data_IF_743274620811
#
_entry.id   IF_743274620811
#
_cell.length_a   1.000
_cell.length_b   1.000
_cell.length_c   1.000
_cell.angle_alpha   90.00
_cell.angle_beta   90.00
_cell.angle_gamma   90.00
#
_symmetry.space_group_name_H-M   'P 1'
#
loop_
_entity.id
_entity.type
_entity.pdbx_description
1 polymer ?
#
# COMPACT_ATOMS: atom_id res chain seq x y z
N UNK A 1 10.38 4.08 9.83
CA UNK A 1 10.18 2.39 10.14
C UNK A 1 11.18 2.72 11.40
N UNK A 2 12.74 3.33 11.17
CA UNK A 2 13.85 3.21 12.09
C UNK A 2 13.87 3.88 13.60
N UNK A 3 12.65 4.57 13.43
CA UNK A 3 12.65 5.79 14.59
C UNK A 3 10.77 4.98 15.35
N UNK A 4 10.78 3.66 15.30
CA UNK A 4 9.39 3.48 15.84
C UNK A 4 10.01 3.17 17.32
N UNK A 5 8.82 3.52 18.41
CA UNK A 5 8.84 3.72 19.48
C UNK A 5 8.62 2.48 20.32
N UNK A 6 7.67 1.56 19.33
CA UNK A 6 7.38 0.53 19.60
C UNK A 6 8.10 -0.61 20.36
N UNK A 7 8.28 -1.23 21.62
CA UNK A 7 9.32 -1.77 21.72
C UNK A 7 9.03 -3.19 22.56
N UNK A 8 9.85 -4.32 22.00
CA UNK A 8 9.31 -5.80 22.04
C UNK A 8 10.65 -6.69 23.19
N UNK A 9 10.02 -6.63 24.54
CA UNK A 9 11.10 -7.40 25.46
C UNK A 9 10.99 -9.27 25.23
N UNK A 10 12.22 -9.82 24.79
CA UNK A 10 12.17 -11.01 24.65
C UNK A 10 12.15 -11.57 26.17
N UNK A 11 11.62 -12.58 26.38
CA UNK A 11 11.19 -13.64 27.51
C UNK A 11 12.05 -14.89 27.37
N UNK A 12 11.97 -15.43 28.71
CA UNK A 12 12.82 -16.55 28.90
C UNK A 12 12.40 -18.30 28.03
N UNK A 13 11.32 -18.42 27.83
CA UNK A 13 10.39 -19.07 26.95
C UNK A 13 10.29 -18.77 25.46
N UNK A 14 10.98 -17.45 24.97
CA UNK A 14 11.26 -17.21 23.69
C UNK A 14 10.34 -16.29 23.55
N UNK A 15 8.99 -15.99 24.19
CA UNK A 15 8.13 -15.14 24.04
C UNK A 15 8.23 -14.18 23.83
N UNK A 16 7.65 -13.32 23.50
CA UNK A 16 8.12 -11.46 23.54
C UNK A 16 6.91 -10.59 24.38
N UNK A 17 7.22 -9.81 24.94
CA UNK A 17 6.00 -8.52 25.61
C UNK A 17 6.10 -7.59 24.92
N UNK A 18 5.04 -7.14 24.16
CA UNK A 18 5.45 -5.85 23.14
C UNK A 18 4.51 -4.59 24.14
N UNK A 19 5.07 -3.30 24.26
CA UNK A 19 4.66 -2.25 24.41
C UNK A 19 4.49 -0.96 23.33
N UNK A 20 3.59 0.14 23.62
CA UNK A 20 3.50 0.89 22.14
C UNK A 20 2.15 1.70 21.40
N UNK A 21 1.94 2.26 21.09
CA UNK A 21 1.01 2.78 20.34
C UNK A 21 1.49 2.85 18.88
N UNK A 22 0.36 2.65 17.96
CA UNK A 22 0.85 2.95 16.58
C UNK A 22 -0.77 3.77 16.11
N UNK A 23 -0.44 4.93 15.38
CA UNK A 23 -1.34 6.13 14.92
C UNK A 23 -1.90 5.53 13.59
N UNK A 24 -3.21 6.04 13.62
CA UNK A 24 -3.62 6.22 12.26
C UNK A 24 -3.98 4.71 11.63
N UNK A 25 -4.13 3.85 12.48
CA UNK A 25 -4.31 2.68 11.64
C UNK A 25 -5.77 2.37 11.33
N UNK A 26 -5.52 1.88 9.82
CA UNK A 26 -6.57 1.53 8.83
C UNK A 26 -6.94 -0.17 9.31
N UNK A 27 -8.17 0.06 9.08
CA UNK A 27 -9.11 -1.02 10.11
C UNK A 27 -8.87 -1.42 11.29
N UNK A 28 -8.51 -0.51 12.07
CA UNK A 28 -7.71 -0.64 13.30
C UNK A 28 -8.68 -0.82 14.53
N UNK A 29 -10.15 -0.41 13.88
CA UNK A 29 -10.98 -0.69 15.02
C UNK A 29 -11.93 -2.30 14.85
N UNK A 30 -11.63 -3.06 14.12
CA UNK A 30 -12.46 -4.11 13.42
C UNK A 30 -11.50 -5.35 12.91
N UNK A 31 -9.97 -4.84 12.72
CA UNK A 31 -9.38 -5.97 12.27
C UNK A 31 -8.59 -6.87 12.84
N UNK A 32 -8.66 -8.64 12.81
CA UNK A 32 -8.85 -9.44 13.58
C UNK A 32 -7.41 -9.59 13.93
N UNK A 33 -6.32 -9.38 13.01
CA UNK A 33 -4.82 -9.37 12.70
C UNK A 33 -4.33 -7.83 12.55
N UNK A 34 -3.16 -8.03 12.73
CA UNK A 34 -1.68 -7.04 13.06
C UNK A 34 -0.94 -7.32 12.80
N UNK A 35 0.34 -6.39 11.48
CA UNK A 35 1.24 -6.50 11.35
C UNK A 35 1.94 -5.79 12.31
N UNK A 36 2.45 -6.13 13.00
CA UNK A 36 3.28 -4.99 14.04
C UNK A 36 5.09 -4.63 13.72
N UNK A 37 5.21 -3.44 13.76
CA UNK A 37 6.48 -3.72 13.64
C UNK A 37 7.43 -3.13 15.72
N UNK A 38 8.26 -3.37 15.84
CA UNK A 38 8.21 -3.40 17.12
C UNK A 38 10.41 -3.39 16.92
N UNK A 39 10.82 -3.07 18.09
CA UNK A 39 12.52 -2.84 18.30
C UNK A 39 12.46 -4.34 19.45
N UNK A 40 13.24 -5.03 18.78
CA UNK A 40 13.49 -5.95 20.12
C UNK A 40 15.14 -5.65 20.59
N UNK A 41 14.99 -5.82 22.00
CA UNK A 41 15.49 -5.24 23.00
C UNK A 41 16.62 -4.04 22.53
N UNK A 42 15.44 -3.16 21.91
CA UNK A 42 15.78 -1.69 21.75
C UNK A 42 16.18 -1.46 20.79
N UNK A 43 16.94 -1.99 19.66
CA UNK A 43 17.43 -1.99 18.48
C UNK A 43 17.14 -2.75 17.45
N UNK A 44 16.83 -3.59 17.34
CA UNK A 44 16.79 -4.94 16.60
C UNK A 44 15.17 -4.81 16.25
N UNK A 45 14.83 -4.06 14.42
CA UNK A 45 13.64 -3.59 14.73
C UNK A 45 13.39 -4.86 13.48
N UNK A 46 12.18 -5.66 14.09
CA UNK A 46 11.15 -6.56 13.92
C UNK A 46 9.90 -6.74 13.51
N UNK A 47 9.28 -7.28 12.69
CA UNK A 47 7.97 -7.50 12.67
C UNK A 47 7.19 -8.62 13.38
N UNK A 48 6.18 -8.70 13.78
CA UNK A 48 5.38 -9.43 14.57
C UNK A 48 3.47 -9.56 13.98
N UNK A 49 3.48 -10.68 14.09
CA UNK A 49 1.75 -10.83 13.70
C UNK A 49 0.85 -10.77 15.16
N UNK A 50 -0.18 -10.14 15.16
CA UNK A 50 -0.84 -9.61 16.83
C UNK A 50 -2.09 -9.84 16.10
N UNK A 51 -2.80 -10.94 16.98
CA UNK A 51 -3.89 -10.95 17.09
C UNK A 51 -5.09 -9.82 17.70
N UNK A 52 -6.01 -9.26 17.82
CA UNK A 52 -6.76 -8.66 18.42
C UNK A 52 -7.16 -9.35 19.80
N UNK A 53 -7.54 -10.44 19.78
CA UNK A 53 -7.56 -11.33 20.99
C UNK A 53 -6.32 -11.55 22.09
N UNK A 54 -5.27 -11.03 21.89
CA UNK A 54 -4.33 -11.03 23.10
C UNK A 54 -4.46 -10.00 23.47
N UNK A 55 -4.49 -10.48 25.04
CA UNK A 55 -4.98 -9.58 26.24
C UNK A 55 -3.54 -8.65 25.74
N UNK A 56 -3.63 -7.10 25.98
CA UNK A 56 -3.85 -5.74 26.16
C UNK A 56 -3.78 -5.37 25.20
N UNK A 57 -3.71 -5.98 23.89
CA UNK A 57 -4.19 -5.12 22.64
C UNK A 57 -5.46 -4.06 22.39
N UNK A 58 -5.77 -3.07 22.47
CA UNK A 58 -6.71 -1.99 22.38
C UNK A 58 -6.58 -1.52 20.89
N UNK A 59 -8.01 -0.95 20.68
CA UNK A 59 -7.94 0.29 19.82
C UNK A 59 -8.54 1.58 20.24
N UNK A 60 -8.26 2.33 20.01
CA UNK A 60 -8.56 3.95 20.57
C UNK A 60 -9.66 4.50 19.62
N UNK A 61 -10.30 5.72 19.96
CA UNK A 61 -11.44 6.19 19.16
C UNK A 61 -10.93 6.34 17.96
N UNK A 62 -12.19 6.35 16.92
CA UNK A 62 -12.31 6.71 15.63
C UNK A 62 -11.18 7.99 15.36
N UNK A 63 -10.89 8.41 14.98
CA UNK A 63 -10.12 9.38 13.87
C UNK A 63 -11.13 10.73 13.26
N UNK A 64 -11.14 11.72 13.39
CA UNK A 64 -11.87 12.36 12.95
C UNK A 64 -11.13 12.97 10.74
N UNK A 65 -11.85 12.77 10.29
CA UNK A 65 -11.03 13.14 8.55
C UNK A 65 -11.43 13.91 7.94
N UNK A 66 -11.19 14.31 7.24
CA UNK A 66 -11.63 15.09 6.19
C UNK A 66 -12.65 14.08 5.39
N UNK A 67 -12.03 13.37 4.80
CA UNK A 67 -12.67 12.30 3.95
C UNK A 67 -12.98 10.88 4.04
N UNK A 68 -13.29 9.68 3.27
CA UNK A 68 -12.97 8.38 3.90
C UNK A 68 -13.61 8.11 4.58
N UNK A 69 -14.82 8.99 5.19
CA UNK A 69 -15.25 8.75 6.81
C UNK A 69 -15.98 6.98 6.59
N UNK A 70 -15.88 6.39 6.18
CA UNK A 70 -16.43 4.80 5.95
C UNK A 70 -15.60 4.23 6.06
N UNK A 71 -13.97 4.38 6.41
CA UNK A 71 -12.88 3.69 6.38
C UNK A 71 -12.50 3.88 7.47
N UNK A 72 -12.77 2.59 8.70
CA UNK A 72 -11.51 3.02 10.19
C UNK A 72 -10.38 3.68 10.33
N UNK A 73 -10.34 4.30 11.26
CA UNK A 73 -8.86 4.51 11.08
C UNK A 73 -8.71 4.77 12.40
N UNK A 74 -7.70 4.03 13.56
CA UNK A 74 -7.87 4.13 15.16
C UNK A 74 -6.18 3.71 15.46
N UNK A 75 -6.22 4.39 16.80
CA UNK A 75 -4.57 4.16 17.27
C UNK A 75 -4.90 2.87 17.67
N UNK A 76 -3.89 1.77 17.32
CA UNK A 76 -3.69 0.90 17.94
C UNK A 76 -3.14 0.46 19.54
N UNK A 77 -3.01 0.11 20.36
CA UNK A 77 -2.77 0.34 22.01
C UNK A 77 -1.95 -1.09 22.01
N UNK A 78 -0.69 -1.49 22.38
CA UNK A 78 -0.03 -2.01 22.90
C UNK A 78 0.46 -2.25 24.28
N UNK A 79 -0.28 -2.77 25.70
CA UNK A 79 -0.10 -2.89 26.70
C UNK A 79 0.32 -4.19 27.24
N UNK A 80 1.53 -4.45 28.08
CA UNK A 80 2.38 -5.99 27.88
C UNK A 80 1.57 -6.89 27.08
N UNK A 81 1.22 -6.81 25.92
CA UNK A 81 1.12 -8.16 25.14
C UNK A 81 2.07 -8.51 24.91
N UNK A 82 1.59 -9.94 25.48
CA UNK A 82 2.31 -11.70 25.35
C UNK A 82 2.18 -11.94 24.24
N UNK A 83 3.23 -12.15 23.15
CA UNK A 83 3.57 -12.84 21.65
C UNK A 83 4.30 -13.94 21.96
N UNK A 84 3.86 -14.85 21.07
CA UNK A 84 4.02 -16.55 21.36
C UNK A 84 5.57 -16.30 20.19
N UNK A 85 6.62 -17.02 19.98
CA UNK A 85 7.64 -17.31 19.16
C UNK A 85 7.57 -17.29 17.96
N UNK A 86 6.37 -17.92 17.76
CA UNK A 86 5.98 -18.35 16.54
C UNK A 86 5.40 -17.38 15.84
N UNK A 87 4.66 -16.38 16.09
CA UNK A 87 4.13 -14.61 15.49
C UNK A 87 5.40 -13.71 15.13
N UNK A 88 6.66 -13.99 15.16
CA UNK A 88 7.66 -13.77 14.75
C UNK A 88 7.77 -13.58 13.20
N UNK A 89 7.21 -12.57 12.45
CA UNK A 89 7.44 -12.39 10.85
C UNK A 89 8.78 -11.94 10.16
N UNK A 90 9.35 -13.40 9.96
CA UNK A 90 10.38 -13.47 9.53
C UNK A 90 11.96 -13.64 10.64
N UNK A 91 13.06 -12.80 10.46
CA UNK A 91 13.77 -13.03 11.49
C UNK A 91 13.84 -11.88 12.31
N UNK A 92 14.46 -11.71 13.51
CA UNK A 92 14.71 -10.48 14.53
C UNK A 92 15.65 -9.74 13.41
N UNK A 93 15.10 -8.69 14.13
CA UNK A 93 15.68 -7.46 13.06
C UNK A 93 16.02 -7.02 11.64
N UNK A 94 15.30 -7.79 10.67
CA UNK A 94 14.77 -8.06 9.45
C UNK A 94 13.63 -7.42 9.15
N UNK A 95 12.86 -6.46 10.08
CA UNK A 95 11.61 -6.20 10.31
C UNK A 95 11.61 -5.33 8.50
N UNK A 96 12.42 -4.57 8.89
CA UNK A 96 12.64 -3.15 7.47
C UNK A 96 12.57 -4.15 6.17
N UNK A 97 12.83 -5.58 5.50
CA UNK A 97 12.42 -6.14 4.70
C UNK A 97 11.06 -6.13 4.56
N UNK A 98 10.70 -6.52 5.38
CA UNK A 98 9.20 -7.21 5.33
C UNK A 98 8.24 -5.72 4.95
N UNK A 99 8.71 -4.56 5.93
CA UNK A 99 7.82 -3.11 5.63
C UNK A 99 8.55 -2.39 4.03
N UNK A 100 9.65 -2.47 3.60
CA UNK A 100 9.94 -2.35 2.31
C UNK A 100 9.36 -3.11 0.79
N UNK A 101 8.79 -4.64 1.28
CA UNK A 101 7.99 -5.15 -0.09
C UNK A 101 6.72 -4.64 0.06
N UNK A 102 6.22 -4.82 1.56
CA UNK A 102 5.11 -4.41 1.33
C UNK A 102 4.40 -3.30 0.64
N UNK A 103 5.74 -2.20 0.74
CA UNK A 103 5.71 -0.70 0.02
C UNK A 103 5.59 -0.78 -1.35
N UNK A 104 6.83 -2.24 -2.18
CA UNK A 104 6.65 -1.97 -3.21
C UNK A 104 5.90 -2.56 -3.72
N UNK A 105 5.23 -3.41 -3.33
CA UNK A 105 4.17 -4.15 -3.99
C UNK A 105 2.73 -2.78 -3.83
N UNK A 106 2.45 -2.21 -3.23
CA UNK A 106 1.68 -1.14 -2.91
C UNK A 106 1.92 -0.24 -3.85
N UNK A 107 2.94 0.16 -4.03
CA UNK A 107 3.32 1.07 -5.69
C UNK A 107 3.20 0.77 -6.43
N UNK A 108 3.19 -0.58 -7.10
CA UNK A 108 2.43 -1.41 -8.32
C UNK A 108 1.06 -1.57 -8.36
N UNK A 109 0.44 -2.09 -7.19
CA UNK A 109 -1.13 -1.93 -6.78
C UNK A 109 -1.57 -0.25 -7.18
N UNK A 110 -0.95 0.44 -6.65
CA UNK A 110 -1.46 1.82 -6.66
C UNK A 110 -1.40 2.56 -8.32
N UNK A 111 -0.11 2.18 -9.11
CA UNK A 111 -0.24 2.65 -10.40
C UNK A 111 -0.86 2.04 -11.17
N UNK A 112 -1.40 0.60 -10.67
CA UNK A 112 -2.53 -0.17 -11.28
C UNK A 112 -3.84 0.51 -11.57
N UNK A 113 -4.27 0.81 -9.68
CA UNK A 113 -5.49 1.37 -9.73
C UNK A 113 -5.61 2.90 -10.49
N UNK A 114 -4.50 3.64 -10.50
CA UNK A 114 -4.61 5.29 -11.10
C UNK A 114 -4.51 4.91 -13.09
N UNK A 115 -4.37 3.78 -13.31
CA UNK A 115 -4.32 3.59 -14.89
C UNK A 115 -5.87 3.06 -15.10
N UNK A 116 -6.56 2.31 -13.97
CA UNK A 116 -8.04 2.32 -14.49
C UNK A 116 -9.19 3.14 -14.07
N UNK A 117 -8.61 4.27 -13.10
CA UNK A 117 -9.20 5.86 -13.00
C UNK A 117 -8.91 6.76 -13.59
N UNK A 118 -7.72 6.57 -14.49
CA UNK A 118 -7.59 7.73 -15.71
C UNK A 118 -8.16 7.25 -16.70
N UNK A 119 -8.64 6.26 -17.38
CA UNK A 119 -9.37 5.47 -18.31
C UNK A 119 -10.88 5.66 -18.02
N UNK A 120 -11.20 5.85 -16.65
CA UNK A 120 -13.06 5.88 -16.47
C UNK A 120 -12.65 7.33 -16.56
N UNK A 121 -12.08 8.03 -15.88
CA UNK A 121 -11.99 9.71 -16.29
C UNK A 121 -11.77 10.04 -17.69
N UNK A 122 -11.32 9.92 -18.52
CA UNK A 122 -11.06 10.18 -19.99
C UNK A 122 -12.47 9.83 -20.75
N UNK A 123 -12.80 8.54 -20.64
CA UNK A 123 -14.09 8.41 -21.18
C UNK A 123 -15.49 9.29 -20.39
N UNK A 124 -15.32 9.77 -19.29
CA UNK A 124 -16.52 10.72 -18.85
C UNK A 124 -16.14 11.83 -19.06
N UNK A 125 -14.84 12.51 -19.22
CA UNK A 125 -14.68 13.29 -20.16
C UNK A 125 -15.06 13.69 -21.32
N UNK A 126 -14.45 12.55 -21.97
CA UNK A 126 -15.04 12.26 -23.83
C UNK A 126 -16.58 12.25 -24.01
N UNK A 127 -17.43 12.03 -23.29
CA UNK A 127 -18.55 11.90 -23.13
C UNK A 127 -19.59 13.25 -22.86
N UNK A 128 -19.01 13.64 -21.78
CA UNK A 128 -19.32 15.12 -21.56
C UNK A 128 -19.17 16.21 -22.13
N UNK A 129 -17.85 16.48 -22.81
CA UNK A 129 -17.43 17.10 -23.68
C UNK A 129 -18.45 17.54 -25.37
N UNK A 130 -18.59 15.93 -25.88
CA UNK A 130 -19.33 16.09 -26.51
C UNK A 130 -20.64 16.24 -26.70
N UNK A 131 -21.60 16.00 -25.31
CA UNK A 131 -22.90 16.82 -25.31
C UNK A 131 -23.24 18.04 -24.40
N UNK A 132 -22.38 18.23 -24.01
CA UNK A 132 -22.23 19.69 -23.00
C UNK A 132 -21.33 20.97 -24.65
N UNK A 133 -22.77 21.61 -24.51
CA UNK A 133 -22.89 22.77 -25.49
C UNK A 133 -22.75 24.15 -25.03
N UNK A 134 -21.64 25.10 -25.68
CA UNK A 134 -21.69 26.26 -24.87
C UNK A 134 -21.30 27.46 -26.42
N UNK A 135 -21.55 28.45 -26.23
CA UNK A 135 -21.50 29.57 -28.02
C UNK A 135 -22.10 28.56 -28.75
N UNK A 136 -23.51 27.55 -29.09
CA UNK A 136 -24.11 27.08 -30.03
C UNK A 136 -23.16 25.68 -30.07
N UNK A 137 -22.25 25.20 -29.63
CA UNK A 137 -21.48 23.84 -30.00
C UNK A 137 -21.01 23.10 -29.35
N UNK A 138 -21.11 21.57 -29.62
CA UNK A 138 -20.55 21.06 -28.10
C UNK A 138 -19.11 21.10 -27.82
N UNK A 139 -18.47 21.50 -26.79
CA UNK A 139 -17.27 21.51 -26.09
C UNK A 139 -16.03 21.43 -26.53
N UNK A 140 -16.20 19.92 -27.08
CA UNK A 140 -15.41 19.19 -27.78
C UNK A 140 -14.99 20.15 -29.07
N UNK A 141 -15.57 20.31 -29.45
CA UNK A 141 -15.15 21.66 -30.27
C UNK A 141 -14.07 22.37 -30.47
N UNK A 142 -13.72 22.97 -29.31
CA UNK A 142 -12.83 24.06 -28.63
C UNK A 142 -11.25 23.20 -29.08
N UNK A 143 -10.75 23.94 -29.45
CA UNK A 143 -9.17 23.54 -28.98
C UNK A 143 -8.88 23.68 -28.29
N UNK A 144 -9.36 23.98 -27.08
CA UNK A 144 -8.34 23.90 -25.52
C UNK A 144 -9.27 22.39 -25.38
N UNK A 145 -10.19 22.07 -25.16
CA UNK A 145 -11.10 20.84 -24.62
C UNK A 145 -10.46 19.85 -25.81
N UNK A 146 -9.74 19.74 -27.17
CA UNK A 146 -9.07 18.74 -27.95
C UNK A 146 -7.88 18.63 -27.36
N UNK A 147 -7.03 19.82 -26.75
CA UNK A 147 -5.69 19.64 -26.47
C UNK A 147 -6.05 18.85 -25.07
N UNK A 148 -6.80 19.19 -23.88
CA UNK A 148 -6.96 18.84 -22.62
C UNK A 148 -7.12 17.19 -22.73
N UNK A 149 -8.21 16.59 -23.76
CA UNK A 149 -8.51 15.22 -24.00
C UNK A 149 -7.52 14.37 -24.70
N UNK A 150 -6.55 14.94 -25.99
CA UNK A 150 -5.21 14.70 -26.22
C UNK A 150 -4.55 14.12 -25.19
N UNK A 151 -4.01 14.82 -24.54
CA UNK A 151 -3.06 14.87 -22.95
C UNK A 151 -3.92 13.77 -22.55
N UNK A 152 -4.53 13.76 -21.95
CA UNK A 152 -5.80 12.42 -21.30
C UNK A 152 -5.54 11.20 -21.64
N UNK A 153 -5.52 11.38 -23.12
CA UNK A 153 -5.44 9.76 -24.16
C UNK A 153 -3.76 9.55 -24.14
N UNK A 154 -3.09 10.74 -24.12
CA UNK A 154 -1.32 9.72 -24.64
C UNK A 154 -0.89 8.98 -22.67
N UNK A 155 -1.20 10.44 -21.99
CA UNK A 155 -0.77 10.13 -20.32
C UNK A 155 -1.64 8.86 -20.14
N UNK A 156 -2.86 8.72 -20.19
CA UNK A 156 -3.34 7.09 -19.86
C UNK A 156 -2.66 5.85 -20.49
N UNK A 157 -2.38 5.85 -22.26
CA UNK A 157 -1.69 5.52 -22.87
C UNK A 157 -0.21 4.98 -21.95
N UNK A 158 0.11 5.98 -22.21
CA UNK A 158 1.82 5.57 -21.22
C UNK A 158 1.54 5.32 -20.09
N UNK A 159 1.03 5.23 -19.06
CA UNK A 159 0.80 4.78 -17.69
C UNK A 159 0.28 3.30 -18.15
N UNK A 160 -0.74 2.84 -18.83
CA UNK A 160 -1.34 1.74 -19.69
C UNK A 160 -0.15 0.68 -19.70
N UNK A 161 0.55 1.14 -20.29
CA UNK A 161 2.24 0.46 -21.11
C UNK A 161 2.62 0.42 -19.72
N UNK A 162 3.31 1.14 -18.97
CA UNK A 162 4.02 1.02 -18.38
C UNK A 162 3.56 0.02 -17.25
N UNK A 163 2.45 0.15 -16.83
CA UNK A 163 1.71 -0.90 -15.44
C UNK A 163 1.58 -2.40 -16.45
N UNK A 164 1.56 -2.33 -17.57
CA UNK A 164 1.20 -3.82 -18.33
C UNK A 164 2.98 -4.13 -18.63
N UNK A 165 3.98 -3.13 -18.55
CA UNK A 165 5.34 -4.02 -19.03
C UNK A 165 5.83 -4.30 -17.43
N UNK A 166 5.34 -3.54 -16.38
CA UNK A 166 5.96 -3.98 -15.18
C UNK A 166 5.52 -5.24 -14.54
N UNK A 167 4.20 -5.46 -14.99
CA UNK A 167 3.71 -6.72 -14.78
C UNK A 167 4.06 -7.85 -15.41
N UNK A 168 4.59 -7.97 -16.43
CA UNK A 168 4.87 -8.90 -17.42
C UNK A 168 5.98 -9.21 -17.13
N UNK A 169 7.47 -7.91 -16.39
CA UNK A 169 8.50 -8.45 -15.91
C UNK A 169 8.35 -9.42 -14.41
N UNK A 170 7.73 -8.50 -13.79
CA UNK A 170 7.48 -9.70 -12.23
C UNK A 170 6.60 -10.68 -12.86
N UNK A 171 5.99 -11.30 -13.55
CA UNK A 171 5.42 -12.58 -14.28
C UNK A 171 7.00 -13.50 -14.82
N UNK A 172 7.70 -12.77 -15.56
CA UNK A 172 8.51 -13.94 -16.19
C UNK A 172 9.50 -14.03 -15.08
N UNK A 173 9.56 -13.10 -14.26
CA UNK A 173 10.72 -13.79 -13.38
C UNK A 173 10.20 -15.31 -12.21
N UNK A 174 8.47 -14.41 -11.79
CA UNK A 174 7.99 -15.44 -11.13
C UNK A 174 7.32 -16.81 -12.15
N UNK A 175 7.27 -16.65 -13.39
CA UNK A 175 6.86 -17.99 -14.29
C UNK A 175 7.50 -18.93 -14.65
N UNK A 176 8.97 -18.89 -13.84
CA UNK A 176 9.74 -20.26 -14.25
C UNK A 176 9.22 -21.20 -12.88
N UNK A 177 8.58 -20.83 -12.15
CA UNK A 177 8.56 -21.51 -10.61
C UNK A 177 7.19 -22.05 -10.77
N UNK A 178 6.95 -23.52 -10.85
CA UNK A 178 5.78 -24.66 -10.77
C UNK A 178 5.20 -23.99 -9.21
N UNK A 179 5.65 -23.78 -8.35
CA UNK A 179 4.89 -22.54 -7.07
C UNK A 179 5.86 -21.91 -6.56
N UNK A 180 5.34 -20.33 -6.57
CA UNK A 180 5.73 -19.24 -6.21
C UNK A 180 5.79 -19.34 -4.47
N UNK A 181 7.02 -19.88 -4.34
CA UNK A 181 7.62 -19.25 -2.77
C UNK A 181 7.83 -18.14 -2.81
N UNK A 182 7.77 -17.75 -1.16
CA UNK A 182 7.89 -16.32 -0.89
C UNK A 182 8.87 -15.45 -0.87
N UNK A 183 9.94 -16.35 -1.03
CA UNK A 183 11.26 -16.23 -1.66
C UNK A 183 11.69 -15.18 -2.53
N UNK A 184 11.11 -15.90 -3.66
CA UNK A 184 10.90 -15.80 -5.43
C UNK A 184 10.38 -14.65 -5.47
N UNK A 185 8.82 -14.75 -4.83
CA UNK A 185 8.13 -13.30 -4.84
C UNK A 185 8.64 -11.96 -3.90
N UNK A 186 9.59 -12.26 -3.38
CA UNK A 186 10.12 -11.15 -2.40
C UNK A 186 11.18 -10.86 -3.33
N UNK A 187 11.92 -11.16 -3.91
CA UNK A 187 12.98 -11.05 -4.92
C UNK A 187 12.64 -10.51 -6.03
N UNK A 188 11.63 -11.06 -6.59
CA UNK A 188 10.89 -9.81 -7.59
C UNK A 188 10.07 -8.63 -7.08
N UNK A 189 9.83 -8.39 -6.44
CA UNK A 189 9.17 -7.25 -5.58
C UNK A 189 10.63 -5.89 -5.60
N UNK A 190 11.60 -6.69 -4.82
CA UNK A 190 12.91 -6.15 -4.66
C UNK A 190 13.49 -5.86 -5.75
N UNK A 191 13.22 -6.56 -7.11
CA UNK A 191 14.14 -6.12 -8.37
C UNK A 191 13.31 -5.06 -8.86
N UNK A 192 11.79 -4.49 -8.85
CA UNK A 192 11.59 -3.89 -9.61
C UNK A 192 10.48 -3.24 -8.72
N UNK A 193 11.40 -2.66 -7.56
CA UNK A 193 11.06 -1.70 -6.86
C UNK A 193 11.17 -0.17 -7.45
N UNK A 194 12.20 0.04 -8.11
CA UNK A 194 12.41 1.19 -8.68
C UNK A 194 11.01 1.81 -9.51
N UNK A 195 10.79 0.39 -10.93
CA UNK A 195 9.79 0.39 -11.73
C UNK A 195 8.33 0.85 -11.10
N UNK A 196 8.31 0.48 -10.06
CA UNK A 196 6.97 0.24 -9.30
C UNK A 196 7.08 1.45 -8.67
N UNK A 197 8.03 2.40 -8.32
CA UNK A 197 8.60 3.88 -7.41
C UNK A 197 7.68 4.61 -8.89
N UNK A 198 8.10 4.99 -10.01
CA UNK A 198 8.02 5.39 -11.06
C UNK A 198 6.30 5.41 -11.68
N UNK A 199 5.94 3.98 -11.18
CA UNK A 199 4.20 3.60 -11.53
C UNK A 199 3.50 4.64 -10.80
N UNK A 200 4.16 4.25 -9.11
CA UNK A 200 3.29 5.21 -8.10
C UNK A 200 3.16 6.57 -8.62
N UNK A 201 4.52 7.11 -8.77
CA UNK A 201 4.31 9.02 -9.31
C UNK A 201 3.94 9.16 -10.16
N UNK A 202 4.14 8.28 -11.42
CA UNK A 202 3.26 8.46 -13.05
C UNK A 202 1.65 8.55 -12.27
N UNK A 203 1.37 7.33 -11.82
CA UNK A 203 0.07 7.57 -11.83
C UNK A 203 -0.65 8.35 -11.45
N UNK A 204 -0.27 8.69 -10.48
CA UNK A 204 -0.95 9.63 -9.07
C UNK A 204 -0.86 10.98 -9.74
N UNK A 205 0.02 11.56 -11.24
CA UNK A 205 0.14 12.81 -11.71
C UNK A 205 -0.19 12.64 -12.83
N UNK A 206 -0.82 11.49 -13.73
CA UNK A 206 -1.84 12.09 -14.39
C UNK A 206 -3.52 11.76 -14.25
N UNK A 207 -3.55 11.10 -13.07
CA UNK A 207 -4.60 11.24 -12.83
C UNK A 207 -5.50 12.19 -12.42
#
# INVERSE_FOLDING_TARGET
ALGAKTHAARQDDGSYVLNGEKMWITNGGFADAFIVFAKVDGEQFSAFIIERGFDGVMSGQEEHKMGLVGSSTTPVILQDVRVPAKNLLGEVGRGHKVAFNVLNYGRFKLGASTMGSCKLALGESARYSAERHQFGQPIANFGAIKHKIGEMVTRTYAIESMVFRTAGLLDAMLGEHKSIDDAALVAALEEYAIESSILKVTGSEYL
#
